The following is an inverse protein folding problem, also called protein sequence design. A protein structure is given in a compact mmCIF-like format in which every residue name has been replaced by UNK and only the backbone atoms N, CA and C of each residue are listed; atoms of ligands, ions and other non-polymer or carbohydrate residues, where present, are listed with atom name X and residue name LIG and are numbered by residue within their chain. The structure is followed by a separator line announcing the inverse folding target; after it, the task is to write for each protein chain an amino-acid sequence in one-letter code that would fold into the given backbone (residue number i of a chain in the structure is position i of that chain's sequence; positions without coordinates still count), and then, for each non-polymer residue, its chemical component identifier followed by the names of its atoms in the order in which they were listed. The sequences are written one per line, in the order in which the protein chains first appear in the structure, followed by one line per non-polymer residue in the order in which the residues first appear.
data_IF_092086595076
#
_entry.id   IF_092086595076
#
_cell.length_a   1.000
_cell.length_b   1.000
_cell.length_c   1.000
_cell.angle_alpha   90.00
_cell.angle_beta   90.00
_cell.angle_gamma   90.00
#
_symmetry.space_group_name_H-M   'P 1'
#
loop_
_entity.id
_entity.type
_entity.pdbx_description
1 polymer ?
#
# COMPACT_ATOMS: atom_id res chain seq x y z
N UNK A 1 -11.03 13.03 26.73
CA UNK A 1 -11.25 11.99 25.67
C UNK A 1 -12.72 12.50 24.82
N UNK A 2 -12.60 13.08 23.41
CA UNK A 2 -13.86 13.48 23.10
C UNK A 2 -13.76 12.89 22.00
N UNK A 3 -15.21 12.70 21.46
CA UNK A 3 -15.31 11.96 19.98
C UNK A 3 -15.74 12.97 18.97
N UNK A 4 -14.42 12.93 17.59
CA UNK A 4 -14.99 13.55 17.01
C UNK A 4 -16.20 13.36 15.82
N UNK A 5 -16.40 11.78 16.16
CA UNK A 5 -17.33 11.45 14.88
C UNK A 5 -17.84 10.04 15.62
N UNK A 6 -19.38 9.56 15.37
CA UNK A 6 -19.52 8.22 15.84
C UNK A 6 -18.23 6.87 14.92
N UNK A 7 -17.62 7.45 14.67
CA UNK A 7 -16.25 6.35 14.09
C UNK A 7 -15.13 6.72 14.64
N UNK A 8 -14.42 7.86 15.26
CA UNK A 8 -13.70 8.59 15.39
C UNK A 8 -13.07 9.42 16.83
N UNK A 9 -12.48 8.58 18.11
CA UNK A 9 -12.10 8.92 18.74
C UNK A 9 -10.52 9.24 19.25
N UNK A 10 -10.52 10.42 19.37
CA UNK A 10 -9.01 11.25 19.86
C UNK A 10 -8.67 10.57 21.15
N UNK A 11 -7.16 9.13 20.55
CA UNK A 11 -6.46 9.09 22.18
C UNK A 11 -5.48 10.34 22.47
N UNK A 12 -4.59 10.61 21.76
CA UNK A 12 -3.94 11.56 22.64
C UNK A 12 -3.57 12.88 21.00
N UNK A 13 -3.46 14.15 21.82
CA UNK A 13 -2.53 15.17 20.81
C UNK A 13 -1.73 15.87 22.20
N UNK A 14 -0.47 16.30 21.19
CA UNK A 14 0.83 16.29 21.99
C UNK A 14 1.76 16.83 20.66
N UNK A 15 2.47 18.08 21.41
CA UNK A 15 3.65 18.28 20.82
C UNK A 15 4.74 17.85 20.79
N UNK A 16 5.95 17.59 19.50
CA UNK A 16 7.29 17.11 19.41
C UNK A 16 8.76 17.90 18.45
N UNK A 17 9.77 17.64 18.65
CA UNK A 17 10.95 18.12 18.51
C UNK A 17 10.31 17.65 15.97
N UNK A 18 10.62 18.76 15.74
CA UNK A 18 10.09 18.31 14.01
C UNK A 18 11.78 17.82 13.54
N UNK A 19 11.73 16.73 13.08
CA UNK A 19 13.00 16.02 12.41
C UNK A 19 13.49 16.37 11.69
N UNK A 20 12.95 17.36 10.67
CA UNK A 20 13.53 17.95 9.82
C UNK A 20 14.16 19.30 9.38
N UNK A 21 13.68 19.76 10.56
CA UNK A 21 13.88 21.44 10.81
C UNK A 21 14.55 21.38 11.89
N UNK A 22 14.68 20.77 12.90
CA UNK A 22 14.83 20.77 14.44
C UNK A 22 14.68 21.44 15.18
N UNK A 23 14.26 22.69 14.88
CA UNK A 23 13.78 23.97 15.78
C UNK A 23 12.28 24.38 15.24
N UNK A 24 11.66 23.59 14.77
CA UNK A 24 9.70 23.59 14.82
C UNK A 24 9.04 22.59 15.68
N UNK A 25 8.36 22.88 16.02
CA UNK A 25 7.48 21.76 17.41
C UNK A 25 6.63 21.17 16.08
N UNK A 26 6.03 20.19 15.68
CA UNK A 26 5.61 19.18 15.29
C UNK A 26 4.11 18.94 16.57
N UNK A 27 3.01 19.41 15.76
CA UNK A 27 1.71 19.09 16.54
C UNK A 27 1.63 17.32 15.83
N UNK A 28 0.96 16.38 17.09
CA UNK A 28 0.88 15.26 16.59
C UNK A 28 -0.50 15.18 17.34
N UNK A 29 -1.38 14.29 16.60
CA UNK A 29 -2.53 14.16 16.96
C UNK A 29 -2.77 12.43 16.43
N UNK A 30 -3.65 11.72 17.37
CA UNK A 30 -3.81 10.66 17.54
C UNK A 30 -5.45 10.19 17.52
N UNK A 31 -5.88 9.73 16.47
CA UNK A 31 -7.02 9.45 16.40
C UNK A 31 -7.41 7.91 16.56
N UNK A 32 -7.95 7.14 16.80
CA UNK A 32 -8.69 5.76 16.85
C UNK A 32 -9.92 5.87 15.63
N UNK A 33 -9.98 5.46 14.80
CA UNK A 33 -10.93 4.96 13.75
C UNK A 33 -11.14 3.95 13.08
N UNK A 34 -12.61 3.90 13.42
CA UNK A 34 -12.95 2.32 13.07
C UNK A 34 -13.19 2.91 11.13
N UNK A 35 -12.11 1.51 10.23
CA UNK A 35 -12.35 2.27 8.97
C UNK A 35 -13.05 1.25 8.55
N UNK A 36 -13.96 1.46 7.44
CA UNK A 36 -14.18 0.57 6.46
C UNK A 36 -13.05 -0.44 5.86
N UNK A 37 -13.31 -2.21 6.05
CA UNK A 37 -12.55 -3.12 5.29
C UNK A 37 -11.49 -3.42 6.12
N UNK A 38 -10.48 -2.46 7.04
CA UNK A 38 -9.64 -2.72 7.64
C UNK A 38 -10.22 -2.89 9.42
N UNK A 39 -10.98 -2.34 9.48
CA UNK A 39 -11.66 -2.33 11.10
C UNK A 39 -11.22 -0.89 11.52
N UNK A 40 -11.05 -1.05 13.13
CA UNK A 40 -10.14 -0.13 13.70
C UNK A 40 -8.68 -0.24 13.46
N UNK A 41 -8.36 1.39 13.20
CA UNK A 41 -7.01 1.56 12.90
C UNK A 41 -6.48 2.75 13.77
N UNK A 42 -5.46 3.24 14.29
CA UNK A 42 -4.44 4.43 14.67
C UNK A 42 -4.24 5.60 13.59
N UNK A 43 -4.75 6.41 13.75
CA UNK A 43 -4.86 7.37 12.23
C UNK A 43 -3.57 8.50 13.11
N UNK A 44 -2.41 8.62 12.90
CA UNK A 44 -1.62 9.54 13.29
C UNK A 44 -1.51 10.66 12.12
N UNK A 45 -1.36 12.01 12.68
CA UNK A 45 -0.78 12.72 11.42
C UNK A 45 0.08 13.82 12.54
N UNK A 46 1.06 14.64 11.89
CA UNK A 46 1.71 15.22 11.97
C UNK A 46 2.15 16.34 11.27
N UNK A 47 2.47 17.78 12.11
CA UNK A 47 2.42 19.05 11.15
C UNK A 47 3.53 19.61 12.05
N UNK A 48 4.40 20.26 11.47
CA UNK A 48 5.32 20.97 12.19
C UNK A 48 4.52 22.24 11.16
N UNK A 49 4.36 23.77 12.24
CA UNK A 49 4.19 24.55 12.52
C UNK A 49 4.99 25.79 11.30
N UNK A 50 6.37 25.19 11.63
CA UNK A 50 7.52 26.28 11.22
C UNK A 50 7.91 25.61 9.99
N UNK A 51 8.18 24.49 9.62
CA UNK A 51 8.82 24.51 7.95
C UNK A 51 7.76 23.81 6.91
N UNK A 52 6.78 23.16 7.70
CA UNK A 52 6.04 22.99 6.74
C UNK A 52 5.74 21.09 6.55
N UNK A 53 6.62 20.99 7.13
CA UNK A 53 6.66 19.02 6.99
C UNK A 53 5.35 18.89 7.62
N UNK A 54 4.68 17.64 6.95
CA UNK A 54 3.61 16.98 7.37
C UNK A 54 4.26 15.18 6.85
N UNK A 55 3.39 14.54 7.95
CA UNK A 55 3.59 12.97 8.06
C UNK A 55 2.17 12.74 8.58
N UNK A 56 1.71 11.60 7.67
CA UNK A 56 0.15 10.65 8.17
C UNK A 56 0.41 9.51 8.33
N UNK A 57 0.38 8.40 9.24
CA UNK A 57 0.28 7.25 9.54
C UNK A 57 -1.28 6.21 9.70
N UNK A 58 -1.09 5.46 9.14
CA UNK A 58 -2.65 4.19 9.49
C UNK A 58 -1.81 3.18 10.08
N UNK A 59 -2.47 3.07 11.30
CA UNK A 59 -1.35 1.56 11.68
C UNK A 59 -2.26 0.47 12.35
N UNK A 60 -2.95 -0.94 11.55
CA UNK A 60 -4.26 -0.97 12.42
C UNK A 60 -3.80 -2.04 13.42
N UNK A 61 -5.03 -1.71 14.33
CA UNK A 61 -4.95 -2.00 15.65
C UNK A 61 -5.34 -3.51 15.73
N UNK A 62 -6.03 -4.27 14.84
CA UNK A 62 -6.50 -5.92 14.36
C UNK A 62 -5.21 -6.15 13.70
N UNK A 63 -4.45 -7.42 14.33
CA UNK A 63 -3.68 -8.20 13.47
C UNK A 63 -4.48 -9.27 13.18
N UNK A 64 -4.19 -9.72 11.87
CA UNK A 64 -5.14 -11.19 11.30
C UNK A 64 -4.03 -11.81 11.24
N UNK A 65 -4.61 -13.35 10.79
CA UNK A 65 -3.03 -14.36 10.55
C UNK A 65 -2.71 -13.87 8.99
N UNK A 66 -1.37 -14.48 9.19
CA UNK A 66 -0.80 -14.05 8.13
C UNK A 66 -1.22 -14.88 6.45
N UNK A 67 -2.06 -14.06 5.74
CA UNK A 67 -2.19 -14.25 4.54
C UNK A 67 -1.77 -14.35 3.17
N UNK A 68 -1.99 -15.13 2.00
CA UNK A 68 -1.66 -14.71 0.60
C UNK A 68 -2.65 -14.54 0.01
N UNK A 69 -2.62 -13.53 -0.76
CA UNK A 69 -3.81 -13.05 -1.68
C UNK A 69 -3.45 -13.48 -3.42
N UNK A 70 -4.24 -14.26 -4.36
CA UNK A 70 -3.60 -14.65 -5.55
C UNK A 70 -4.54 -14.29 -6.12
N UNK A 71 -4.23 -13.37 -6.96
CA UNK A 71 -4.94 -12.18 -8.00
C UNK A 71 -4.94 -13.45 -9.27
N UNK A 72 -5.92 -13.77 -10.10
CA UNK A 72 -5.30 -14.27 -11.64
C UNK A 72 -5.71 -13.19 -12.61
N UNK A 73 -4.84 -12.51 -13.79
CA UNK A 73 -5.31 -11.95 -14.49
C UNK A 73 -5.72 -12.12 -16.02
N UNK A 74 -6.56 -11.79 -16.28
CA UNK A 74 -7.03 -12.61 -17.82
C UNK A 74 -7.52 -11.52 -18.71
N UNK A 75 -8.39 -10.44 -18.14
CA UNK A 75 -8.70 -9.57 -19.03
C UNK A 75 -7.69 -7.88 -18.61
N UNK A 76 -8.59 -7.27 -19.69
CA UNK A 76 -8.42 -5.61 -19.30
C UNK A 76 -9.05 -5.65 -17.94
N UNK A 77 -10.39 -5.58 -17.60
CA UNK A 77 -11.06 -5.48 -16.54
C UNK A 77 -10.55 -5.43 -15.36
N UNK A 78 -9.70 -6.77 -15.54
CA UNK A 78 -8.85 -7.11 -14.04
C UNK A 78 -7.98 -6.33 -13.31
N UNK A 79 -7.06 -5.71 -14.47
CA UNK A 79 -6.39 -4.55 -13.73
C UNK A 79 -7.03 -3.35 -13.26
N UNK A 80 -8.28 -3.22 -13.22
CA UNK A 80 -8.66 -2.51 -12.50
C UNK A 80 -9.36 -2.53 -10.77
N UNK A 81 -9.04 -3.99 -10.59
CA UNK A 81 -9.37 -4.52 -9.18
C UNK A 81 -8.98 -4.12 -8.31
N UNK A 82 -9.45 -3.38 -6.98
CA UNK A 82 -8.83 -2.55 -6.38
C UNK A 82 -8.49 -3.12 -4.99
N UNK A 83 -6.88 -3.08 -4.70
CA UNK A 83 -6.55 -3.45 -3.54
C UNK A 83 -6.58 -2.53 -2.75
N UNK A 84 -6.32 -2.94 -1.04
CA UNK A 84 -5.56 -2.34 -0.30
C UNK A 84 -4.24 -2.58 0.35
N UNK A 85 -3.41 -2.03 0.08
CA UNK A 85 -2.02 -3.15 0.71
C UNK A 85 -1.54 -2.41 2.05
N UNK A 86 -1.25 -3.97 3.03
CA UNK A 86 -0.74 -2.71 4.34
C UNK A 86 0.47 -2.72 4.36
N UNK A 87 1.38 -1.92 4.96
CA UNK A 87 2.53 -1.36 5.13
C UNK A 87 3.75 -3.01 5.11
N UNK A 88 2.91 -3.89 5.25
CA UNK A 88 3.79 -5.22 5.77
C UNK A 88 4.38 -6.32 4.74
N UNK A 89 3.06 -5.84 3.95
CA UNK A 89 2.87 -6.68 2.72
C UNK A 89 4.07 -6.95 1.41
N UNK A 90 4.49 -7.71 0.99
CA UNK A 90 5.22 -7.94 0.04
C UNK A 90 4.60 -8.48 -1.52
N UNK A 91 4.75 -7.92 -2.29
CA UNK A 91 4.01 -8.05 -3.50
C UNK A 91 4.88 -9.06 -4.71
N UNK A 92 4.68 -10.41 -5.09
CA UNK A 92 4.82 -10.62 -6.29
C UNK A 92 4.43 -10.79 -7.15
N UNK A 93 5.25 -10.65 -8.64
CA UNK A 93 4.71 -11.08 -9.96
C UNK A 93 5.57 -11.96 -10.79
N UNK A 94 4.88 -13.27 -10.27
CA UNK A 94 6.43 -14.56 -11.16
C UNK A 94 6.49 -14.64 -12.22
N UNK A 95 5.44 -14.40 -12.99
CA UNK A 95 5.57 -14.74 -14.79
C UNK A 95 6.51 -13.69 -15.00
N UNK A 96 6.93 -12.37 -14.55
CA UNK A 96 7.24 -11.22 -14.67
C UNK A 96 8.95 -10.80 -13.94
N UNK A 97 8.67 -12.11 -13.12
CA UNK A 97 9.95 -11.96 -12.36
C UNK A 97 10.37 -10.62 -11.51
N UNK A 98 9.10 -10.35 -10.91
CA UNK A 98 8.87 -8.67 -9.78
C UNK A 98 8.17 -9.46 -8.49
N UNK A 99 9.25 -8.36 -7.77
CA UNK A 99 9.52 -8.40 -6.23
C UNK A 99 9.21 -7.00 -5.31
N UNK A 100 8.49 -6.66 -4.73
CA UNK A 100 8.35 -5.17 -4.04
C UNK A 100 7.97 -5.77 -2.39
N UNK A 101 9.06 -5.19 -1.53
CA UNK A 101 9.15 -5.48 -0.43
C UNK A 101 8.65 -4.49 0.04
N UNK A 102 7.79 -4.66 1.45
CA UNK A 102 8.06 -2.91 2.20
C UNK A 102 9.53 -2.84 2.76
N UNK A 103 9.47 -1.19 2.22
CA UNK A 103 10.37 -0.63 3.02
C UNK A 103 10.45 0.24 4.62
N UNK A 104 11.50 0.75 5.02
CA UNK A 104 11.19 1.46 6.73
C UNK A 104 9.73 2.49 6.91
N UNK A 105 9.65 3.13 5.60
CA UNK A 105 8.33 3.94 5.67
C UNK A 105 7.43 3.43 5.09
N UNK A 106 7.01 2.15 4.45
CA UNK A 106 5.66 1.83 4.10
C UNK A 106 4.22 1.97 4.53
N UNK A 107 3.81 2.86 3.90
CA UNK A 107 2.65 3.06 3.98
C UNK A 107 1.59 2.02 3.63
N UNK A 108 0.33 2.32 4.44
CA UNK A 108 -0.94 1.61 3.76
C UNK A 108 -1.82 2.49 2.84
N UNK A 109 -1.87 1.51 1.66
CA UNK A 109 -2.38 2.80 0.30
C UNK A 109 -3.44 1.63 0.01
N UNK A 110 -4.62 2.30 -1.67
CA UNK A 110 -5.51 1.53 -2.07
C UNK A 110 -4.79 1.86 -3.32
N UNK A 111 -4.62 0.96 -3.89
CA UNK A 111 -4.48 1.52 -5.63
C UNK A 111 -5.48 -0.37 -6.29
N UNK A 112 -4.87 0.06 -8.05
CA UNK A 112 -5.04 -1.53 -8.49
C UNK A 112 -4.23 -2.24 -9.01
N UNK A 113 -4.35 -3.18 -10.00
CA UNK A 113 -3.77 -3.98 -10.25
C UNK A 113 -2.77 -3.57 -11.80
N UNK A 114 -3.36 -2.32 -12.18
CA UNK A 114 -2.77 -1.45 -12.86
C UNK A 114 -1.41 -0.44 -12.23
N UNK A 115 -1.82 -0.09 -11.35
CA UNK A 115 -1.39 1.13 -10.37
C UNK A 115 0.15 0.44 -10.10
N UNK A 116 -0.51 -0.99 -9.47
CA UNK A 116 0.79 -1.99 -8.88
C UNK A 116 1.72 -1.67 -9.93
N UNK A 117 1.84 -2.27 -11.38
CA UNK A 117 2.89 -2.50 -12.21
C UNK A 117 3.11 -1.05 -12.49
N UNK A 118 2.67 -0.16 -12.25
CA UNK A 118 3.50 1.22 -12.68
C UNK A 118 3.88 1.97 -11.24
N UNK A 119 3.75 1.08 -10.07
CA UNK A 119 5.11 1.19 -9.02
C UNK A 119 6.17 0.37 -9.44
N UNK A 120 6.24 -0.64 -10.13
CA UNK A 120 7.38 -0.96 -10.52
C UNK A 120 8.05 -0.32 -11.46
N UNK A 121 7.74 0.50 -12.74
CA UNK A 121 7.93 1.02 -13.25
C UNK A 121 8.90 2.23 -13.43
N UNK A 122 7.74 2.91 -11.98
CA UNK A 122 8.54 4.26 -11.16
C UNK A 122 9.60 3.36 -10.53
N UNK A 123 10.01 2.48 -9.62
CA UNK A 123 10.69 1.93 -9.09
C UNK A 123 12.11 1.88 -9.95
N UNK A 124 12.14 1.26 -11.24
CA UNK A 124 12.89 1.13 -12.27
C UNK A 124 13.68 1.90 -12.65
N UNK A 125 12.79 3.33 -13.41
CA UNK A 125 13.28 4.74 -13.14
C UNK A 125 13.97 5.03 -12.45
N UNK A 126 13.72 5.10 -11.25
CA UNK A 126 15.06 5.19 -10.20
C UNK A 126 15.88 4.82 -10.41
N UNK A 127 15.65 3.79 -10.48
CA UNK A 127 17.05 2.74 -10.16
C UNK A 127 17.79 3.37 -11.58
N UNK A 128 17.09 3.29 -12.82
CA UNK A 128 18.04 3.72 -13.90
C UNK A 128 18.93 4.75 -13.71
N UNK A 129 18.51 5.66 -13.02
CA UNK A 129 19.02 7.57 -13.10
C UNK A 129 19.95 7.07 -11.61
N UNK A 130 19.64 6.23 -10.77
CA UNK A 130 21.02 6.10 -9.83
C UNK A 130 21.97 5.40 -9.98
N UNK A 131 21.90 4.28 -11.11
CA UNK A 131 22.91 3.44 -11.16
C UNK A 131 22.97 3.42 -12.55
N UNK A 132 22.61 4.59 -13.42
CA UNK A 132 22.89 4.21 -14.94
C UNK A 132 22.93 3.21 -15.72
N UNK A 133 22.19 2.24 -14.81
CA UNK A 133 21.98 1.06 -15.89
C UNK A 133 20.75 1.29 -16.33
N UNK A 134 20.89 0.40 -17.67
CA UNK A 134 19.47 0.57 -18.52
C UNK A 134 18.55 -0.98 -18.09
N UNK A 135 17.68 0.21 -18.11
CA UNK A 135 16.09 -0.78 -17.25
C UNK A 135 15.05 -0.96 -18.37
N UNK A 136 15.63 -0.59 -19.81
CA UNK A 136 14.47 -0.47 -20.62
C UNK A 136 13.64 -1.59 -21.13
N UNK A 137 14.37 -2.94 -20.96
CA UNK A 137 13.82 -4.50 -21.31
C UNK A 137 13.09 -4.72 -20.13
N UNK A 138 13.05 -4.12 -19.18
CA UNK A 138 12.13 -4.32 -17.77
C UNK A 138 10.62 -3.78 -17.90
N UNK A 139 11.30 -2.11 -18.45
CA UNK A 139 9.69 -1.44 -18.38
C UNK A 139 8.64 -2.19 -19.66
N UNK A 140 9.76 -2.54 -20.84
CA UNK A 140 9.12 -3.34 -22.29
C UNK A 140 8.14 -4.39 -21.28
N UNK A 141 8.72 -5.38 -20.51
CA UNK A 141 7.82 -6.69 -19.96
C UNK A 141 6.42 -5.94 -19.57
N UNK A 142 6.64 -5.13 -18.39
CA UNK A 142 5.65 -4.48 -17.57
C UNK A 142 4.75 -3.68 -18.47
N UNK A 143 5.25 -2.84 -19.45
CA UNK A 143 4.26 -2.16 -20.44
C UNK A 143 3.43 -3.55 -21.27
N UNK A 144 4.11 -4.00 -21.52
CA UNK A 144 3.32 -5.53 -21.99
C UNK A 144 2.17 -6.61 -21.18
N UNK A 145 2.42 -6.29 -20.01
CA UNK A 145 1.17 -6.99 -18.68
C UNK A 145 0.24 -6.05 -19.05
N UNK A 146 0.30 -4.57 -19.20
CA UNK A 146 -1.01 -3.90 -19.09
C UNK A 146 -1.74 -4.02 -20.48
N UNK A 147 -1.35 -4.60 -21.69
CA UNK A 147 -1.50 -4.89 -22.49
C UNK A 147 -3.03 -5.71 -22.36
N UNK A 148 -4.01 -5.64 -23.42
CA UNK A 148 -4.53 -6.86 -23.53
C UNK A 148 -4.61 -8.46 -23.99
N UNK A 149 -5.00 -9.53 -23.29
CA UNK A 149 -4.28 -10.63 -23.59
C UNK A 149 -2.83 -11.11 -23.05
N UNK A 150 -2.48 -10.05 -21.80
CA UNK A 150 -1.49 -10.95 -21.32
C UNK A 150 -1.83 -11.72 -20.29
N UNK A 151 -1.51 -12.44 -19.77
CA UNK A 151 -1.92 -13.01 -18.35
C UNK A 151 -0.61 -13.27 -17.24
N UNK A 152 -1.01 -12.99 -16.28
CA UNK A 152 -0.08 -12.98 -15.12
C UNK A 152 -0.57 -13.37 -13.88
N UNK A 153 0.01 -13.59 -12.68
CA UNK A 153 -0.72 -13.63 -11.36
C UNK A 153 -0.02 -12.56 -10.28
N UNK A 154 -1.07 -11.88 -9.83
CA UNK A 154 -0.37 -10.88 -8.62
C UNK A 154 -0.28 -11.65 -7.15
N UNK A 155 0.37 -11.75 -6.67
CA UNK A 155 0.77 -12.22 -5.21
C UNK A 155 0.91 -11.38 -4.27
N UNK A 156 -0.24 -11.35 -3.10
CA UNK A 156 0.14 -10.54 -1.68
C UNK A 156 0.65 -11.03 -0.51
N UNK A 157 1.57 -11.16 -0.13
CA UNK A 157 2.02 -11.75 1.17
C UNK A 157 1.83 -11.35 2.18
N UNK A 158 0.96 -11.19 2.86
CA UNK A 158 1.02 -10.34 4.46
C UNK A 158 0.85 -10.85 5.10
N UNK A 159 2.16 -10.53 6.15
CA UNK A 159 2.53 -11.59 7.50
C UNK A 159 1.59 -11.15 8.27
N UNK A 160 1.17 -9.45 8.33
CA UNK A 160 -0.28 -9.07 9.46
C UNK A 160 -2.03 -9.23 8.84
N UNK A 161 -2.03 -9.67 7.90
CA UNK A 161 -3.18 -10.19 7.41
C UNK A 161 -4.13 -9.04 6.82
N UNK A 162 -3.59 -7.88 6.61
CA UNK A 162 -4.49 -6.30 6.66
C UNK A 162 -5.24 -6.08 4.95
N UNK A 163 -3.71 -6.22 4.30
CA UNK A 163 -4.46 -6.11 3.12
C UNK A 163 -5.20 -7.07 2.36
N UNK A 164 -6.56 -6.20 1.31
CA UNK A 164 -7.77 -7.02 1.06
C UNK A 164 -8.02 -6.87 -0.65
N UNK A 165 -8.69 -7.61 -1.23
CA UNK A 165 -8.91 -6.97 -2.38
C UNK A 165 -10.80 -6.41 -2.28
N UNK A 166 -11.20 -5.01 -2.30
CA UNK A 166 -11.86 -4.28 -2.03
C UNK A 166 -12.68 -4.36 -3.24
N UNK A 167 -12.84 -4.23 -4.60
CA UNK A 167 -13.56 -4.32 -5.53
C UNK A 167 -13.12 -5.08 -6.68
N UNK A 168 -13.77 -5.55 -7.58
CA UNK A 168 -13.67 -6.46 -8.75
C UNK A 168 -14.19 -6.28 -9.34
N UNK A 169 -14.15 -5.43 -10.85
CA UNK A 169 -14.97 -4.61 -12.05
C UNK A 169 -15.61 -5.74 -12.75
N UNK A 170 -14.51 -6.43 -12.70
CA UNK A 170 -15.14 -8.24 -13.55
C UNK A 170 -15.00 -9.20 -11.93
N UNK A 171 -16.23 -9.41 -12.07
CA UNK A 171 -16.69 -10.63 -11.17
C UNK A 171 -16.23 -12.18 -11.07
N UNK A 172 -15.85 -12.14 -12.64
CA UNK A 172 -15.28 -13.71 -13.16
C UNK A 172 -13.62 -13.49 -12.55
N UNK A 173 -13.22 -12.37 -12.30
CA UNK A 173 -11.39 -12.50 -11.64
C UNK A 173 -11.52 -13.13 -10.33
N UNK A 174 -10.21 -14.30 -10.76
CA UNK A 174 -10.18 -15.36 -10.02
C UNK A 174 -9.19 -15.24 -8.95
N UNK A 175 -9.31 -14.83 -7.53
CA UNK A 175 -9.25 -15.01 -5.97
C UNK A 175 -9.23 -15.69 -5.54
N UNK A 176 -7.92 -16.18 -4.91
CA UNK A 176 -7.49 -17.09 -3.85
C UNK A 176 -7.11 -16.81 -2.84
N UNK A 177 -7.58 -16.55 -1.71
CA UNK A 177 -6.95 -16.06 -0.27
C UNK A 177 -6.30 -17.58 0.32
N UNK A 178 -4.99 -17.83 0.81
CA UNK A 178 -4.37 -18.77 1.49
C UNK A 178 -4.28 -18.18 3.26
N UNK A 179 -4.49 -18.97 3.99
CA UNK A 179 -3.36 -18.58 5.30
C UNK A 179 -2.72 -19.39 5.78
N UNK A 180 -1.29 -18.96 5.96
CA UNK A 180 -0.26 -19.34 6.16
C UNK A 180 -0.09 -19.41 7.49
N UNK A 181 0.32 -20.56 8.07
CA UNK A 181 0.82 -20.69 9.41
C UNK A 181 2.17 -20.50 10.14
#
# INVERSE_FOLDING_TARGET
MEDITIYGKIIDEYETECPICIVGRMRVREVEYELPHIGKALIISEKCTRCGYKKNDIIPLNIKKHQRIYIRIEKTQDLYTKILRSPTATIYIPELGLELRPGIDAEMFITNIEGILHLFIDALKRIEILTQTDTSQAQEKIAQALDPGTSYTVIIDDPQGTSTVLDRPNSATQITIEYVE
#
